data_IF_667032897265
#
_entry.id   IF_667032897265
#
_cell.length_a   1.000
_cell.length_b   1.000
_cell.length_c   1.000
_cell.angle_alpha   90.00
_cell.angle_beta   90.00
_cell.angle_gamma   90.00
#
_symmetry.space_group_name_H-M   'P 1'
#
loop_
_entity.id
_entity.type
_entity.pdbx_description
1 polymer ?
#
# COMPACT_ATOMS: atom_id res chain seq x y z
N UNK A 1 17.78 8.11 2.04
CA UNK A 1 18.37 7.63 0.28
C UNK A 1 17.58 9.50 -0.33
N UNK A 2 18.70 10.39 -0.36
CA UNK A 2 17.78 11.41 -1.41
C UNK A 2 17.59 11.35 -2.30
N UNK A 3 18.12 10.27 -3.14
CA UNK A 3 17.56 9.78 -5.04
C UNK A 3 16.16 9.52 -4.83
N UNK A 4 15.01 8.64 -3.85
CA UNK A 4 13.86 8.74 -3.71
C UNK A 4 12.94 9.50 -2.81
N UNK A 5 13.07 10.97 -2.26
CA UNK A 5 12.67 11.57 -2.43
C UNK A 5 11.26 12.47 -3.41
N UNK A 6 10.21 12.22 -2.62
CA UNK A 6 8.75 12.54 -3.12
C UNK A 6 8.10 13.36 -2.55
N UNK A 7 7.77 14.55 -3.13
CA UNK A 7 6.37 15.82 -2.70
C UNK A 7 5.45 14.98 -2.77
N UNK A 8 4.43 14.67 -1.70
CA UNK A 8 3.15 14.28 -1.40
C UNK A 8 2.19 15.16 -1.63
N UNK A 9 1.28 14.99 -2.74
CA UNK A 9 0.00 15.33 -3.09
C UNK A 9 -0.57 16.13 -2.68
N UNK A 10 -1.17 15.52 -2.09
CA UNK A 10 -1.88 15.06 -0.63
C UNK A 10 -2.33 16.27 0.79
N UNK A 11 -0.79 16.14 1.10
CA UNK A 11 -0.49 16.53 2.21
C UNK A 11 0.70 17.88 2.24
N UNK A 12 0.17 18.76 3.05
CA UNK A 12 0.44 20.48 2.68
C UNK A 12 2.09 20.26 2.94
N UNK A 13 3.06 21.05 2.65
CA UNK A 13 4.41 20.69 2.59
C UNK A 13 5.23 19.72 2.92
N UNK A 14 4.72 18.70 2.51
CA UNK A 14 5.08 17.29 3.13
C UNK A 14 6.00 16.70 1.82
N UNK A 15 6.87 16.04 2.49
CA UNK A 15 7.68 14.86 1.57
C UNK A 15 8.10 13.67 2.03
N UNK A 16 7.96 12.87 1.10
CA UNK A 16 8.46 11.34 1.75
C UNK A 16 10.47 10.89 1.19
N UNK A 17 10.69 10.36 2.06
CA UNK A 17 12.21 10.01 1.88
C UNK A 17 12.37 8.32 2.46
N UNK A 18 12.89 7.71 1.52
CA UNK A 18 13.30 6.18 2.33
C UNK A 18 14.18 6.10 2.72
N UNK A 19 14.41 5.03 3.98
CA UNK A 19 16.14 5.47 4.48
C UNK A 19 16.36 3.84 5.16
N UNK A 20 17.71 3.43 4.79
CA UNK A 20 17.81 2.23 5.26
C UNK A 20 18.30 2.28 6.59
N UNK A 21 18.11 1.58 7.27
CA UNK A 21 18.64 1.10 8.99
C UNK A 21 20.06 0.75 8.75
N UNK A 22 20.39 1.58 10.01
CA UNK A 22 22.49 1.55 9.96
C UNK A 22 22.38 1.13 11.76
N UNK A 23 23.63 0.56 11.92
CA UNK A 23 23.78 0.56 13.22
C UNK A 23 24.75 2.26 13.53
N UNK A 24 24.52 2.34 14.83
CA UNK A 24 25.50 3.40 15.36
C UNK A 24 26.96 3.89 14.91
N UNK A 25 27.17 2.84 14.67
CA UNK A 25 28.60 2.65 14.20
C UNK A 25 29.00 3.13 12.55
N UNK A 26 27.29 3.33 12.04
CA UNK A 26 27.58 3.32 10.26
C UNK A 26 27.28 2.20 9.97
N UNK A 27 27.48 0.77 10.86
CA UNK A 27 27.43 -0.72 9.47
C UNK A 27 26.07 -0.61 9.44
N UNK A 28 25.96 -1.56 8.24
CA UNK A 28 24.52 -1.53 7.89
C UNK A 28 23.53 -2.58 8.57
N UNK A 29 22.59 -2.29 8.82
CA UNK A 29 21.68 -3.31 9.94
C UNK A 29 21.52 -4.44 9.23
N UNK A 30 21.75 -5.74 9.99
CA UNK A 30 20.86 -6.54 9.20
C UNK A 30 19.75 -7.20 8.35
N UNK A 31 19.12 -6.43 9.36
CA UNK A 31 17.32 -7.10 9.20
C UNK A 31 16.75 -5.77 8.21
N UNK A 32 17.93 -4.96 7.77
CA UNK A 32 16.79 -3.78 7.23
C UNK A 32 16.35 -4.42 5.79
N UNK A 33 14.96 -4.70 5.51
CA UNK A 33 14.42 -5.19 4.51
C UNK A 33 14.98 -4.40 3.12
N UNK A 34 15.04 -3.09 3.10
CA UNK A 34 15.85 -2.64 1.72
C UNK A 34 17.05 -2.29 1.64
N UNK A 35 18.13 -2.96 2.92
CA UNK A 35 19.26 -3.41 2.87
C UNK A 35 19.45 -4.48 2.04
N UNK A 36 18.44 -5.67 2.84
CA UNK A 36 18.80 -7.14 2.20
C UNK A 36 18.33 -7.36 0.37
N UNK A 37 17.71 -6.82 -0.12
CA UNK A 37 16.67 -6.24 -1.03
C UNK A 37 17.77 -5.93 -1.99
N UNK A 38 18.56 -4.95 -1.77
CA UNK A 38 19.89 -4.28 -2.59
C UNK A 38 20.82 -5.07 -2.64
N UNK A 39 21.46 -6.27 -1.17
CA UNK A 39 22.59 -7.01 -1.59
C UNK A 39 21.88 -8.27 -2.86
N UNK A 40 20.37 -8.64 -2.60
CA UNK A 40 19.89 -9.49 -3.66
C UNK A 40 20.22 -9.07 -4.78
N UNK A 41 19.50 -8.09 -5.44
CA UNK A 41 19.55 -7.42 -6.68
C UNK A 41 21.40 -7.18 -7.27
N UNK A 42 22.00 -6.55 -6.56
CA UNK A 42 23.71 -6.57 -6.40
C UNK A 42 23.75 -8.34 -6.38
N UNK A 43 23.74 -9.14 -6.08
CA UNK A 43 24.35 -10.40 -6.51
C UNK A 43 23.94 -10.83 -7.81
N UNK A 44 22.59 -10.91 -8.10
CA UNK A 44 22.44 -10.90 -9.81
C UNK A 44 22.82 -10.56 -10.46
N UNK A 45 22.93 -8.85 -10.54
CA UNK A 45 23.52 -8.09 -11.56
C UNK A 45 25.10 -8.58 -11.59
N UNK A 46 25.88 -9.12 -10.56
CA UNK A 46 26.90 -9.65 -10.49
C UNK A 46 27.54 -10.89 -10.96
N UNK A 47 26.15 -11.49 -11.23
CA UNK A 47 26.28 -12.49 -12.01
C UNK A 47 25.80 -12.49 -13.44
N UNK A 48 25.49 -11.60 -14.02
CA UNK A 48 24.87 -10.91 -15.46
C UNK A 48 23.29 -11.47 -15.38
N UNK A 49 22.69 -11.50 -14.32
CA UNK A 49 21.30 -11.31 -14.44
C UNK A 49 20.51 -9.82 -14.07
N UNK A 50 19.46 -9.60 -14.46
CA UNK A 50 18.19 -8.28 -14.20
C UNK A 50 17.13 -8.94 -13.55
N UNK A 51 16.94 -8.07 -12.51
CA UNK A 51 16.05 -8.42 -11.61
C UNK A 51 14.47 -7.75 -12.24
N UNK A 52 13.05 -8.10 -12.54
CA UNK A 52 12.46 -7.27 -12.83
C UNK A 52 10.95 -7.89 -11.86
N UNK A 53 10.43 -7.31 -11.64
CA UNK A 53 9.45 -7.55 -10.68
C UNK A 53 8.35 -6.90 -10.93
N UNK A 54 7.15 -7.04 -11.18
CA UNK A 54 5.22 -6.46 -11.09
C UNK A 54 4.50 -6.89 -10.05
N UNK A 55 4.13 -5.80 -8.92
CA UNK A 55 2.96 -6.29 -8.26
C UNK A 55 1.89 -6.24 -8.50
N UNK A 56 1.14 -6.89 -8.18
CA UNK A 56 -0.32 -6.66 -7.94
C UNK A 56 -0.99 -6.64 -6.39
N UNK A 57 -1.82 -5.67 -6.12
CA UNK A 57 -1.98 -4.90 -5.20
C UNK A 57 -3.59 -5.27 -4.83
N UNK A 58 -3.68 -6.53 -4.28
CA UNK A 58 -5.31 -6.98 -3.91
C UNK A 58 -5.26 -6.19 -2.46
N UNK A 59 -6.62 -5.16 -2.11
CA UNK A 59 -6.89 -4.59 -1.09
C UNK A 59 -8.70 -4.31 -0.72
N UNK A 60 -8.54 -3.55 0.51
CA UNK A 60 -10.49 -3.88 0.30
C UNK A 60 -11.10 -2.12 0.38
N UNK A 61 -11.43 -1.93 -0.31
CA UNK A 61 -12.14 -0.32 -0.05
C UNK A 61 -13.17 -0.26 1.39
N UNK A 62 -13.28 0.00 2.18
CA UNK A 62 -14.44 -0.48 3.15
C UNK A 62 -14.24 0.83 4.20
N UNK A 63 -16.12 0.86 4.28
CA UNK A 63 -16.85 1.98 5.22
C UNK A 63 -16.62 1.81 6.78
N UNK A 64 -16.02 2.81 7.62
CA UNK A 64 -15.99 2.24 9.03
C UNK A 64 -17.44 2.56 9.57
N UNK A 65 -18.16 1.71 9.77
CA UNK A 65 -19.63 1.82 10.34
C UNK A 65 -19.31 2.17 12.20
N UNK A 66 -18.56 1.63 13.00
CA UNK A 66 -17.56 2.16 14.22
C UNK A 66 -15.79 1.58 14.40
N UNK A 67 -15.39 2.83 15.14
CA UNK A 67 -14.02 2.04 15.29
C UNK A 67 -13.59 1.83 16.50
N UNK A 68 -14.55 1.38 17.22
CA UNK A 68 -14.59 0.30 18.75
C UNK A 68 -13.53 1.20 19.55
N UNK A 69 -13.87 2.40 19.60
CA UNK A 69 -13.26 3.49 20.85
C UNK A 69 -14.17 3.57 21.97
N UNK A 70 -14.60 2.68 22.45
CA UNK A 70 -15.44 2.38 24.07
C UNK A 70 -14.42 1.92 25.23
N UNK A 71 -14.25 2.14 25.84
CA UNK A 71 -13.06 1.76 27.07
C UNK A 71 -13.30 0.50 27.08
N UNK A 72 -14.24 -0.33 26.75
CA UNK A 72 -13.98 -1.70 26.70
C UNK A 72 -13.30 -2.27 25.41
N UNK A 73 -13.60 -2.05 24.28
CA UNK A 73 -12.65 -2.00 22.75
C UNK A 73 -11.57 -1.94 23.04
N UNK A 74 -10.95 -0.59 23.30
CA UNK A 74 -9.86 -0.39 23.48
C UNK A 74 -8.39 -1.28 23.85
N UNK A 75 -8.88 -2.26 24.30
CA UNK A 75 -7.63 -3.44 25.01
C UNK A 75 -6.67 -2.99 26.18
N UNK A 76 -5.37 -3.44 26.19
CA UNK A 76 -4.71 -2.92 27.09
C UNK A 76 -3.24 -4.07 27.27
N UNK A 77 -2.29 -3.78 28.31
CA UNK A 77 -1.39 -4.51 27.59
C UNK A 77 -1.45 -5.53 27.74
N UNK A 78 -1.34 -6.39 26.65
CA UNK A 78 -1.51 -7.84 26.53
C UNK A 78 -3.06 -8.51 26.05
N UNK A 79 -3.86 -7.40 25.93
CA UNK A 79 -4.94 -7.43 25.79
C UNK A 79 -5.21 -7.15 24.34
N UNK A 80 -5.46 -7.93 23.26
CA UNK A 80 -6.25 -7.02 21.98
C UNK A 80 -7.11 -6.17 21.65
N UNK A 81 -7.17 -4.92 20.99
CA UNK A 81 -8.24 -4.26 21.10
C UNK A 81 -9.83 -4.84 20.27
N UNK A 82 -10.72 -4.56 20.15
CA UNK A 82 -11.66 -4.99 19.18
C UNK A 82 -11.51 -4.24 18.10
N UNK A 83 -11.63 -5.16 16.71
CA UNK A 83 -11.38 -4.51 15.44
C UNK A 83 -12.45 -3.33 15.13
N UNK A 84 -12.26 -2.85 14.57
CA UNK A 84 -13.01 -1.55 13.70
C UNK A 84 -14.15 -2.23 13.26
N UNK A 85 -15.12 -1.92 13.47
CA UNK A 85 -15.83 -2.28 12.36
C UNK A 85 -16.37 -1.88 10.87
N UNK A 86 -15.98 -2.29 9.66
CA UNK A 86 -16.18 -1.87 8.53
C UNK A 86 -17.52 -2.74 8.09
N UNK A 87 -17.99 -1.90 6.80
CA UNK A 87 -18.96 -2.58 5.59
C UNK A 87 -18.03 -2.56 4.40
N UNK A 88 -18.86 -3.52 3.53
CA UNK A 88 -18.28 -2.97 1.79
C UNK A 88 -19.05 -1.80 1.56
N UNK A 89 -18.25 -1.30 0.07
CA UNK A 89 -19.01 -0.33 -0.45
C UNK A 89 -19.35 -0.47 -1.74
N UNK A 90 -19.04 -1.70 -1.99
CA UNK A 90 -19.11 -2.09 -3.50
C UNK A 90 -19.39 -3.78 -3.58
N UNK A 91 -20.28 -4.09 -4.48
CA UNK A 91 -21.29 -5.56 -4.69
C UNK A 91 -19.78 -6.07 -5.25
N UNK A 92 -19.98 -7.40 -5.11
CA UNK A 92 -19.16 -8.53 -5.61
C UNK A 92 -19.16 -9.46 -6.27
N UNK A 93 -18.45 -10.58 -6.77
CA UNK A 93 -18.57 -12.00 -6.94
C UNK A 93 -19.02 -11.74 -8.49
N UNK A 94 -18.33 -10.50 -9.02
CA UNK A 94 -18.59 -10.61 -10.88
C UNK A 94 -17.48 -9.84 -10.96
N UNK A 95 -16.19 -10.28 -12.20
CA UNK A 95 -15.37 -9.10 -12.38
C UNK A 95 -15.59 -8.65 -13.38
N UNK A 96 -14.82 -7.01 -12.91
CA UNK A 96 -14.74 -6.28 -14.20
C UNK A 96 -16.03 -5.60 -14.56
N UNK A 97 -17.10 -5.88 -13.79
CA UNK A 97 -18.93 -5.46 -13.63
C UNK A 97 -18.71 -3.71 -13.68
N UNK A 98 -18.91 -2.83 -14.50
CA UNK A 98 -18.86 -1.72 -15.29
C UNK A 98 -19.73 -1.01 -13.62
N UNK A 99 -21.35 -1.62 -13.19
CA UNK A 99 -21.38 -1.02 -12.05
C UNK A 99 -21.19 -1.65 -10.84
N UNK A 100 -20.28 -2.08 -10.97
CA UNK A 100 -19.44 -2.33 -9.55
C UNK A 100 -18.33 -1.14 -9.49
N UNK A 101 -17.78 -0.89 -10.44
CA UNK A 101 -16.30 0.11 -10.66
C UNK A 101 -17.53 1.34 -9.78
N UNK A 102 -18.47 1.78 -11.31
CA UNK A 102 -19.43 2.75 -10.88
C UNK A 102 -19.71 3.01 -9.57
N UNK A 103 -19.53 2.33 -8.53
CA UNK A 103 -20.19 2.24 -7.33
C UNK A 103 -19.03 3.04 -6.38
N UNK A 104 -17.51 2.75 -6.79
CA UNK A 104 -16.52 3.81 -5.87
C UNK A 104 -16.05 4.28 -7.03
N UNK A 105 -16.05 5.07 -7.91
CA UNK A 105 -15.50 6.02 -8.79
C UNK A 105 -14.68 6.96 -8.28
N UNK A 106 -15.90 7.51 -7.40
CA UNK A 106 -15.67 8.80 -6.70
C UNK A 106 -14.48 9.02 -5.69
N UNK A 107 -14.09 7.76 -5.19
CA UNK A 107 -13.10 7.56 -4.28
C UNK A 107 -11.83 6.66 -5.16
N UNK A 108 -12.30 5.81 -6.27
CA UNK A 108 -10.83 5.29 -6.88
C UNK A 108 -10.57 6.43 -7.99
N UNK A 109 -11.11 7.36 -8.84
CA UNK A 109 -10.83 8.57 -9.17
C UNK A 109 -9.74 9.24 -8.38
N UNK A 110 -9.61 9.74 -7.37
CA UNK A 110 -8.93 10.22 -6.01
C UNK A 110 -7.47 9.29 -5.81
N UNK A 111 -7.57 7.87 -5.87
CA UNK A 111 -6.80 7.37 -5.75
C UNK A 111 -5.46 6.63 -6.59
N UNK A 112 -6.24 6.69 -8.41
CA UNK A 112 -5.66 6.79 -9.07
C UNK A 112 -4.89 8.00 -9.52
N UNK A 113 -5.41 9.58 -8.94
CA UNK A 113 -4.86 10.78 -9.19
C UNK A 113 -3.27 10.09 -8.25
N UNK A 114 -4.06 10.18 -6.99
CA UNK A 114 -2.40 9.99 -6.01
C UNK A 114 -1.11 9.67 -6.44
N UNK A 115 -1.61 7.99 -7.06
CA UNK A 115 -0.68 7.16 -7.43
C UNK A 115 0.02 7.56 -9.05
N UNK A 116 -0.54 8.06 -9.67
CA UNK A 116 -0.41 9.00 -10.99
C UNK A 116 0.67 10.52 -10.67
N UNK A 117 0.14 11.14 -9.56
CA UNK A 117 0.93 12.32 -9.07
C UNK A 117 2.36 11.82 -8.03
N UNK A 118 2.39 10.83 -7.65
CA UNK A 118 3.45 9.69 -7.11
C UNK A 118 4.17 9.41 -8.06
N UNK A 119 4.26 9.87 -9.41
CA UNK A 119 4.61 8.72 -10.59
C UNK A 119 5.15 7.56 -10.08
N UNK A 120 4.03 6.66 -9.48
CA UNK A 120 4.03 4.93 -9.97
C UNK A 120 3.72 4.81 -11.11
N UNK A 121 4.21 3.66 -11.40
CA UNK A 121 3.58 2.77 -12.62
C UNK A 121 2.65 2.15 -12.90
N UNK A 122 1.46 2.88 -12.28
CA UNK A 122 0.07 2.48 -12.35
C UNK A 122 -0.35 1.80 -13.96
N UNK A 123 -0.67 0.70 -13.80
CA UNK A 123 -0.98 -0.14 -14.99
C UNK A 123 -2.71 -0.16 -15.11
N UNK A 124 -2.97 -0.82 -13.74
CA UNK A 124 -4.40 -0.85 -13.97
C UNK A 124 -5.17 -0.65 -12.75
N UNK A 125 -6.32 -0.63 -12.19
CA UNK A 125 -7.05 -0.31 -11.30
C UNK A 125 -8.69 -1.46 -11.31
N UNK A 126 -8.87 -2.64 -10.67
CA UNK A 126 -9.68 -3.08 -11.08
C UNK A 126 -10.45 -3.85 -10.01
N UNK A 127 -11.83 -3.96 -10.15
CA UNK A 127 -12.94 -4.86 -9.45
C UNK A 127 -12.34 -6.09 -8.97
N UNK A 128 -12.29 -6.75 -7.90
CA UNK A 128 -11.87 -8.37 -7.87
C UNK A 128 -13.05 -8.78 -6.85
N UNK A 129 -13.15 -10.33 -7.20
CA UNK A 129 -13.94 -11.20 -7.03
C UNK A 129 -14.62 -10.67 -5.95
N UNK A 130 -14.50 -10.40 -4.72
CA UNK A 130 -14.62 -10.25 -3.30
C UNK A 130 -15.78 -8.61 -3.32
N UNK A 131 -16.80 -8.72 -2.36
CA UNK A 131 -17.35 -7.51 -2.78
C UNK A 131 -16.19 -6.16 -2.20
N UNK A 132 -16.23 -5.08 -3.00
CA UNK A 132 -15.31 -4.04 -2.42
C UNK A 132 -13.40 -4.32 -2.38
N UNK A 133 -13.27 -5.34 -3.04
CA UNK A 133 -11.75 -6.12 -3.10
C UNK A 133 -11.80 -5.32 -4.50
N UNK A 134 -10.57 -4.29 -4.17
CA UNK A 134 -9.64 -3.97 -5.32
C UNK A 134 -8.47 -4.49 -5.87
N UNK A 135 -8.09 -4.93 -6.83
CA UNK A 135 -6.30 -4.69 -7.21
C UNK A 135 -5.90 -3.52 -7.91
N UNK A 136 -4.72 -3.46 -7.86
CA UNK A 136 -3.69 -2.45 -8.28
C UNK A 136 -2.71 -2.85 -8.99
N UNK A 137 -2.39 -3.12 -10.20
CA UNK A 137 -1.40 -3.59 -10.72
C UNK A 137 -0.22 -2.40 -10.98
N UNK A 138 0.92 -2.61 -10.42
CA UNK A 138 2.35 -1.77 -10.65
C UNK A 138 3.63 -2.59 -11.07
#
# INVERSE_FOLDING_TARGET
>A
DPTTFKVLPWADKTGWMLADLHWKSGEPFPLCPRGIMKKAVKSLSDEGYLFKCGIELEWYLTKIVDRSLSPESLGAPGVQPDAIQVQPVAQGYSYLLEHHLDQVDDIMSNVRKGLLELNLPLRSIEDEWAPSQMDTTI
#
